data_IF_938926239417
#
_entry.id   IF_938926239417
#
_cell.length_a   1.000
_cell.length_b   1.000
_cell.length_c   1.000
_cell.angle_alpha   90.00
_cell.angle_beta   90.00
_cell.angle_gamma   90.00
#
_symmetry.space_group_name_H-M   'P 1'
#
loop_
_entity.id
_entity.type
_entity.pdbx_description
1 polymer ?
#
# COMPACT_ATOMS: atom_id res chain seq x y z
N UNK A 1 -0.42 -67.13 -11.95
CA UNK A 1 0.24 -66.21 -10.99
C UNK A 1 1.26 -65.78 -11.94
N UNK A 2 1.41 -65.09 -12.75
CA UNK A 2 1.58 -63.71 -13.28
C UNK A 2 3.21 -63.34 -12.46
N UNK A 3 4.00 -62.93 -13.35
CA UNK A 3 3.73 -61.95 -14.18
C UNK A 3 5.32 -61.79 -14.57
N UNK A 4 5.77 -61.82 -16.06
CA UNK A 4 7.07 -60.86 -16.37
C UNK A 4 7.08 -60.20 -17.35
N UNK A 5 6.54 -59.33 -17.06
CA UNK A 5 6.56 -58.05 -18.54
C UNK A 5 6.67 -56.56 -18.12
N UNK A 6 8.02 -56.05 -18.58
CA UNK A 6 8.26 -54.85 -19.34
C UNK A 6 8.24 -54.16 -18.24
N UNK A 7 9.81 -53.86 -18.11
CA UNK A 7 9.85 -52.39 -17.61
C UNK A 7 10.54 -51.76 -18.74
N UNK A 8 9.32 -51.10 -19.02
CA UNK A 8 9.69 -49.67 -20.45
C UNK A 8 10.41 -48.35 -19.41
N UNK A 9 11.66 -48.29 -20.06
CA UNK A 9 12.63 -47.10 -19.70
C UNK A 9 11.65 -46.07 -20.29
N UNK A 10 11.40 -44.89 -19.37
CA UNK A 10 10.84 -43.69 -19.78
C UNK A 10 11.69 -42.78 -19.64
N UNK A 11 12.49 -41.77 -20.17
CA UNK A 11 13.16 -40.97 -20.11
C UNK A 11 12.51 -39.99 -20.59
N UNK A 12 12.09 -38.88 -19.83
CA UNK A 12 11.64 -37.95 -19.97
C UNK A 12 11.11 -36.64 -18.98
N UNK A 13 11.90 -36.52 -18.14
CA UNK A 13 11.95 -35.40 -16.69
C UNK A 13 12.97 -34.20 -16.60
N UNK A 14 13.66 -34.12 -17.67
CA UNK A 14 14.91 -33.25 -17.30
C UNK A 14 14.14 -31.78 -18.88
N UNK A 15 13.74 -31.87 -19.72
CA UNK A 15 13.47 -30.75 -20.14
C UNK A 15 12.46 -29.78 -19.94
N UNK A 16 11.28 -30.56 -19.42
CA UNK A 16 10.57 -29.57 -18.39
C UNK A 16 10.43 -28.56 -17.05
N UNK A 17 11.91 -29.27 -16.58
CA UNK A 17 12.30 -28.12 -15.79
C UNK A 17 13.21 -26.88 -15.48
N UNK A 18 13.98 -27.40 -16.92
CA UNK A 18 14.32 -26.37 -17.19
C UNK A 18 13.97 -25.41 -17.94
N UNK A 19 12.82 -25.49 -18.20
CA UNK A 19 12.07 -24.15 -19.33
C UNK A 19 10.78 -23.34 -17.82
N UNK A 20 10.41 -24.31 -17.03
CA UNK A 20 10.04 -23.91 -15.63
C UNK A 20 10.80 -22.86 -15.04
N UNK A 21 12.23 -23.22 -14.49
CA UNK A 21 12.52 -22.18 -14.15
C UNK A 21 13.14 -20.90 -14.85
N UNK A 22 13.82 -21.27 -16.03
CA UNK A 22 13.47 -19.57 -16.92
C UNK A 22 12.46 -18.95 -17.06
N UNK A 23 11.44 -19.41 -17.41
CA UNK A 23 9.93 -18.06 -16.80
C UNK A 23 9.60 -17.96 -15.70
N UNK A 24 10.07 -18.60 -14.78
CA UNK A 24 9.41 -18.27 -13.48
C UNK A 24 10.81 -16.84 -13.13
N UNK A 25 11.95 -16.98 -13.72
CA UNK A 25 12.81 -15.76 -13.83
C UNK A 25 12.37 -15.01 -14.44
N UNK A 26 11.92 -15.12 -15.26
CA UNK A 26 11.56 -13.73 -16.28
C UNK A 26 10.48 -13.35 -15.96
N UNK A 27 9.26 -14.27 -15.57
CA UNK A 27 8.47 -13.28 -14.68
C UNK A 27 8.77 -12.86 -13.11
N UNK A 28 9.43 -13.08 -12.61
CA UNK A 28 9.89 -12.53 -11.36
C UNK A 28 10.75 -10.88 -12.00
N UNK A 29 11.52 -11.29 -12.96
CA UNK A 29 12.14 -10.04 -13.34
C UNK A 29 10.99 -8.63 -14.09
N UNK A 30 9.85 -9.28 -14.67
CA UNK A 30 8.54 -8.53 -15.20
C UNK A 30 8.24 -8.08 -14.06
N UNK A 31 8.16 -8.48 -13.22
CA UNK A 31 6.96 -7.86 -12.07
C UNK A 31 8.12 -6.87 -10.90
N UNK A 32 9.30 -6.78 -11.02
CA UNK A 32 9.93 -6.34 -10.36
C UNK A 32 10.18 -4.96 -11.13
N UNK A 33 10.40 -5.27 -12.91
CA UNK A 33 10.06 -3.90 -13.57
C UNK A 33 8.69 -3.14 -13.06
N UNK A 34 7.92 -3.88 -13.19
CA UNK A 34 6.52 -2.94 -13.38
C UNK A 34 6.55 -2.39 -11.37
N UNK A 35 7.14 -2.96 -10.21
CA UNK A 35 7.30 -2.69 -9.01
C UNK A 35 7.78 -1.12 -9.13
N UNK A 36 9.16 -1.00 -10.26
CA UNK A 36 9.84 0.65 -10.36
C UNK A 36 9.28 1.34 -11.06
N UNK A 37 8.80 1.15 -12.20
CA UNK A 37 7.70 1.89 -12.49
C UNK A 37 6.34 2.57 -11.90
N UNK A 38 5.67 1.47 -10.97
CA UNK A 38 4.70 2.05 -10.06
C UNK A 38 4.96 2.89 -9.00
N UNK A 39 6.17 2.52 -8.43
CA UNK A 39 6.64 3.60 -7.47
C UNK A 39 6.90 5.03 -7.65
N UNK A 40 7.98 5.12 -9.52
CA UNK A 40 7.15 6.13 -9.87
C UNK A 40 7.03 7.11 -10.73
N UNK A 41 6.02 7.54 -9.88
CA UNK A 41 4.45 8.67 -10.07
C UNK A 41 4.60 9.72 -10.27
N UNK A 42 4.92 10.02 -11.67
CA UNK A 42 4.87 11.21 -12.04
C UNK A 42 3.57 12.27 -11.27
N UNK A 43 4.13 13.28 -11.13
CA UNK A 43 2.76 14.11 -10.25
C UNK A 43 2.75 14.64 -8.95
N UNK A 44 4.13 14.57 -8.10
CA UNK A 44 4.03 14.72 -6.82
C UNK A 44 3.57 16.22 -7.06
N UNK A 45 2.56 17.01 -6.23
CA UNK A 45 2.77 18.09 -5.71
C UNK A 45 3.73 18.60 -5.25
N UNK A 46 4.66 19.77 -6.20
CA UNK A 46 6.13 20.32 -5.25
C UNK A 46 6.04 20.44 -4.39
N UNK A 47 5.24 21.10 -3.32
CA UNK A 47 4.86 21.49 -2.40
C UNK A 47 5.29 20.36 -1.09
N UNK A 48 4.54 19.46 -1.68
CA UNK A 48 4.75 17.55 -0.35
C UNK A 48 5.39 17.24 -0.67
N UNK A 49 6.41 16.69 0.41
CA UNK A 49 7.22 15.53 0.61
C UNK A 49 6.03 14.41 0.78
N UNK A 50 6.23 13.52 0.18
CA UNK A 50 5.25 11.93 -0.35
C UNK A 50 5.95 11.16 0.23
N UNK A 51 5.09 9.96 1.37
CA UNK A 51 5.34 8.71 1.75
C UNK A 51 4.32 8.05 1.19
N UNK A 52 4.40 6.66 0.91
CA UNK A 52 3.77 6.03 0.70
C UNK A 52 4.22 4.50 1.99
N UNK A 53 3.10 4.31 2.47
CA UNK A 53 2.98 3.44 3.91
C UNK A 53 2.45 2.27 3.43
N UNK A 54 3.25 1.12 3.34
CA UNK A 54 2.94 -0.57 2.96
C UNK A 54 3.25 -1.39 3.61
N UNK A 55 2.30 -1.06 5.18
CA UNK A 55 2.04 -2.23 6.03
C UNK A 55 1.06 -3.69 5.70
N UNK A 56 1.36 -4.54 4.56
CA UNK A 56 0.80 -5.90 3.98
C UNK A 56 0.91 -6.74 5.51
N UNK A 57 1.76 -6.61 6.23
CA UNK A 57 1.52 -7.44 7.40
C UNK A 57 0.68 -7.72 8.38
N UNK A 58 -0.23 -5.96 8.36
CA UNK A 58 -1.26 -5.56 9.28
C UNK A 58 -2.71 -5.69 8.36
N UNK A 59 -2.69 -6.48 8.08
CA UNK A 59 -4.32 -6.86 6.94
C UNK A 59 -4.26 -6.09 5.61
N UNK A 60 -3.25 -5.96 4.60
CA UNK A 60 -2.96 -5.22 3.45
C UNK A 60 -3.73 -3.62 3.47
N UNK A 61 -3.13 -3.08 4.71
CA UNK A 61 -3.53 -1.65 4.65
C UNK A 61 -2.22 -0.97 4.39
N UNK A 62 -2.42 0.12 3.30
CA UNK A 62 -2.07 1.13 2.91
C UNK A 62 -2.37 2.23 3.56
N UNK A 63 -1.17 3.14 3.31
CA UNK A 63 -1.48 4.69 4.00
C UNK A 63 -0.65 5.27 2.68
N UNK A 64 -0.81 6.43 1.95
CA UNK A 64 -0.35 7.73 1.31
C UNK A 64 -0.41 8.52 2.42
N UNK A 65 1.00 9.32 2.56
CA UNK A 65 1.08 10.31 3.48
C UNK A 65 1.63 11.07 3.17
N UNK A 66 1.03 12.92 2.76
CA UNK A 66 1.56 13.86 2.36
C UNK A 66 2.36 14.63 3.71
N UNK A 67 3.42 15.58 3.60
CA UNK A 67 3.78 16.74 4.87
C UNK A 67 4.34 17.74 4.30
N UNK A 68 3.92 18.76 4.74
CA UNK A 68 4.70 20.08 4.37
C UNK A 68 4.31 20.89 5.16
N UNK A 69 5.62 21.66 5.20
CA UNK A 69 6.01 22.77 6.29
C UNK A 69 5.24 24.22 6.21
N UNK A 70 4.64 24.67 6.42
CA UNK A 70 3.94 26.12 6.30
C UNK A 70 3.52 27.04 7.38
N UNK A 71 4.63 28.58 7.21
CA UNK A 71 4.59 28.82 8.48
C UNK A 71 4.59 28.25 9.66
N UNK A 72 5.64 27.51 9.84
CA UNK A 72 6.59 26.77 11.10
C UNK A 72 5.37 26.00 11.56
N UNK A 73 3.75 25.46 10.96
CA UNK A 73 3.14 24.48 11.04
C UNK A 73 3.54 23.22 10.59
N UNK A 74 3.92 22.20 10.75
CA UNK A 74 3.59 20.78 9.97
C UNK A 74 2.61 20.42 9.93
N UNK A 75 1.67 20.66 8.20
CA UNK A 75 0.49 19.89 7.48
C UNK A 75 0.76 18.70 7.26
N UNK A 76 0.38 17.58 7.58
CA UNK A 76 0.16 16.11 7.60
C UNK A 76 -0.99 15.78 7.00
N UNK A 77 -1.23 14.97 5.72
CA UNK A 77 -2.61 14.51 5.16
C UNK A 77 -2.35 13.07 5.32
N UNK A 78 -2.95 12.01 5.25
CA UNK A 78 -3.07 10.88 5.35
C UNK A 78 -4.47 10.55 4.98
N UNK A 79 -4.47 9.59 4.02
CA UNK A 79 -5.44 8.74 3.27
C UNK A 79 -5.37 7.21 3.54
N UNK A 80 -5.85 6.46 4.25
CA UNK A 80 -6.17 5.33 4.29
C UNK A 80 -6.69 4.01 3.48
N UNK A 81 -6.39 3.28 2.81
CA UNK A 81 -7.30 2.18 1.69
C UNK A 81 -7.30 1.14 2.67
N UNK A 82 -8.71 0.72 3.24
CA UNK A 82 -8.97 -0.75 3.73
C UNK A 82 -9.54 -1.66 2.08
N UNK A 83 -9.28 -2.84 2.76
CA UNK A 83 -9.13 -4.04 1.50
C UNK A 83 -10.87 -4.16 1.57
N UNK A 84 -12.25 -3.21 1.63
CA UNK A 84 -13.28 -3.39 1.52
C UNK A 84 -13.93 -3.01 0.24
N UNK A 85 -14.08 -4.03 -0.76
CA UNK A 85 -14.37 -3.35 -2.17
C UNK A 85 -15.50 -2.60 -2.31
N UNK A 86 -16.30 -2.39 -1.82
CA UNK A 86 -17.46 -1.89 -1.47
C UNK A 86 -17.89 -0.19 -1.03
N UNK A 87 -16.90 0.26 -0.58
CA UNK A 87 -17.16 1.94 0.33
C UNK A 87 -16.13 2.71 -0.39
N UNK A 88 -16.94 3.59 -1.57
CA UNK A 88 -16.41 5.14 -2.39
C UNK A 88 -15.99 5.92 -1.43
N UNK A 89 -15.83 5.98 0.15
CA UNK A 89 -15.29 7.12 0.63
C UNK A 89 -13.70 7.36 0.81
N UNK A 90 -13.61 8.42 -0.21
CA UNK A 90 -12.05 8.92 -0.33
C UNK A 90 -11.73 9.81 1.11
N UNK A 91 -11.84 9.15 2.39
CA UNK A 91 -11.68 9.52 3.67
C UNK A 91 -10.01 10.39 3.37
N UNK A 92 -10.19 11.07 4.50
CA UNK A 92 -8.71 11.71 4.54
C UNK A 92 -8.93 12.63 6.10
N UNK A 93 -7.25 11.98 6.66
CA UNK A 93 -7.46 12.70 7.63
C UNK A 93 -6.14 14.15 7.78
N UNK A 94 -6.33 15.08 7.95
CA UNK A 94 -5.61 16.02 7.83
C UNK A 94 -5.35 16.38 9.38
N UNK A 95 -3.74 16.43 9.33
CA UNK A 95 -3.39 17.03 10.53
C UNK A 95 -2.06 17.92 11.01
N UNK A 96 -2.84 19.15 11.46
CA UNK A 96 -2.09 20.58 11.66
C UNK A 96 -1.50 20.96 12.72
N UNK A 97 0.51 20.63 12.78
CA UNK A 97 0.67 20.52 13.89
C UNK A 97 1.49 21.63 14.67
N UNK A 98 1.81 22.25 15.50
CA UNK A 98 2.81 23.39 15.40
C UNK A 98 3.96 22.23 16.44
N UNK A 99 5.13 23.45 16.35
CA UNK A 99 6.45 22.34 16.72
C UNK A 99 6.40 22.14 18.15
N UNK A 100 5.76 22.85 18.95
CA UNK A 100 5.75 22.94 20.56
C UNK A 100 4.55 23.18 20.94
N UNK A 101 3.59 22.47 19.99
CA UNK A 101 1.75 22.47 21.21
C UNK A 101 0.95 21.93 20.50
N UNK A 102 -0.26 21.87 20.70
CA UNK A 102 -1.61 21.26 20.25
C UNK A 102 -1.15 21.17 18.62
N UNK A 103 -2.38 20.29 18.21
CA UNK A 103 -2.40 19.97 16.61
C UNK A 103 -4.24 19.94 16.57
N UNK A 104 -4.64 20.15 15.70
CA UNK A 104 -5.86 20.43 14.85
C UNK A 104 -5.83 19.06 14.12
N UNK A 105 -6.77 18.20 14.06
CA UNK A 105 -7.36 17.00 13.49
C UNK A 105 -8.35 17.19 12.43
N UNK A 106 -8.33 16.65 11.53
CA UNK A 106 -9.58 17.41 10.11
C UNK A 106 -10.25 15.65 9.99
N UNK A 107 -11.11 15.48 10.10
CA UNK A 107 -11.22 14.36 9.20
C UNK A 107 -12.45 14.92 8.35
N UNK A 108 -11.69 14.21 6.99
CA UNK A 108 -12.35 15.09 5.50
C UNK A 108 -12.84 13.76 4.98
N UNK A 109 -13.96 14.01 3.72
CA UNK A 109 -14.34 13.65 2.41
C UNK A 109 -13.89 14.58 1.59
N UNK A 110 -13.30 13.40 0.67
CA UNK A 110 -12.91 14.53 -0.76
C UNK A 110 -13.52 13.83 -2.52
N UNK A 111 -13.59 14.84 -2.99
CA UNK A 111 -14.47 14.85 -4.46
C UNK A 111 -12.99 15.04 -5.09
N UNK A 112 -13.27 15.06 -6.76
CA UNK A 112 -12.63 15.89 -7.22
C UNK A 112 -13.13 17.25 -7.18
N UNK A 113 -14.24 17.57 -7.40
CA UNK A 113 -15.08 18.85 -6.82
C UNK A 113 -14.32 19.99 -5.30
N UNK A 114 -14.35 18.81 -4.13
CA UNK A 114 -14.38 19.81 -3.11
C UNK A 114 -13.96 18.59 -2.02
N UNK A 115 -13.31 19.17 -0.62
CA UNK A 115 -13.22 18.71 0.43
C UNK A 115 -14.01 18.96 1.43
N UNK A 116 -14.54 18.15 2.18
CA UNK A 116 -15.65 18.61 3.13
C UNK A 116 -15.13 18.08 4.17
N UNK A 117 -15.46 18.76 5.58
CA UNK A 117 -15.13 19.16 6.65
C UNK A 117 -16.05 17.83 7.22
N UNK A 118 -16.03 16.83 8.03
CA UNK A 118 -16.72 15.87 8.99
C UNK A 118 -16.76 16.29 9.79
N UNK A 119 -15.65 16.50 10.72
CA UNK A 119 -15.10 16.27 12.53
C UNK A 119 -13.84 17.32 12.70
N UNK A 120 -13.70 17.65 13.65
CA UNK A 120 -12.70 18.81 13.66
C UNK A 120 -12.07 18.08 15.49
N UNK A 121 -11.14 17.75 15.33
CA UNK A 121 -10.81 17.59 16.47
C UNK A 121 -9.40 18.02 17.37
N UNK A 122 -9.29 19.24 18.56
CA UNK A 122 -8.39 19.39 19.21
C UNK A 122 -7.60 18.36 19.89
N UNK A 123 -6.18 18.53 19.81
CA UNK A 123 -5.36 17.33 20.66
C UNK A 123 -3.98 18.15 21.55
N UNK A 124 -4.33 18.38 22.58
CA UNK A 124 -3.60 18.73 23.33
C UNK A 124 -2.29 17.82 24.03
N UNK A 125 -1.30 18.15 23.64
CA UNK A 125 0.01 17.41 24.08
C UNK A 125 0.52 17.50 25.37
N UNK A 126 0.07 18.72 26.07
CA UNK A 126 0.24 19.14 27.03
C UNK A 126 -0.34 18.58 28.86
N UNK A 127 -1.79 18.42 27.97
CA UNK A 127 -2.78 17.74 28.94
C UNK A 127 -3.42 16.37 28.50
N UNK A 128 -2.88 15.84 27.17
CA UNK A 128 -3.36 14.51 26.84
C UNK A 128 -4.90 14.39 26.65
N UNK A 129 -5.50 15.58 26.01
CA UNK A 129 -6.86 15.88 26.05
C UNK A 129 -7.50 16.30 24.87
N UNK A 130 -8.21 15.11 24.30
CA UNK A 130 -8.95 15.51 23.16
C UNK A 130 -10.08 15.88 23.31
N UNK A 131 -10.86 17.06 22.47
CA UNK A 131 -11.59 18.06 22.65
C UNK A 131 -12.54 17.95 20.72
N UNK A 132 -13.42 16.92 20.91
CA UNK A 132 -14.10 17.92 19.62
C UNK A 132 -14.64 18.73 19.26
N UNK A 133 -14.86 19.05 18.56
CA UNK A 133 -15.72 20.75 17.71
C UNK A 133 -16.58 20.01 17.05
N UNK A 134 -17.97 20.73 17.50
CA UNK A 134 -19.11 20.92 16.73
C UNK A 134 -19.26 21.82 15.10
N UNK A 135 -18.88 21.39 14.27
CA UNK A 135 -18.80 21.89 13.25
C UNK A 135 -20.26 22.45 12.16
N UNK A 136 -21.16 21.03 12.75
CA UNK A 136 -22.24 20.73 12.45
C UNK A 136 -23.40 22.20 12.75
N UNK A 137 -23.16 22.56 13.64
CA UNK A 137 -24.15 23.77 14.54
C UNK A 137 -23.98 25.41 13.38
N UNK A 138 -23.13 24.95 12.07
CA UNK A 138 -22.83 26.51 11.81
C UNK A 138 -22.00 26.61 10.62
N UNK A 139 -22.80 26.98 9.73
CA UNK A 139 -22.14 26.67 8.01
C UNK A 139 -21.15 27.90 8.05
N UNK A 140 -21.06 28.74 8.57
CA UNK A 140 -20.05 29.95 8.88
C UNK A 140 -18.72 29.47 9.42
N UNK A 141 -18.78 28.35 10.44
CA UNK A 141 -17.98 27.43 10.84
C UNK A 141 -17.24 26.88 9.73
N UNK A 142 -17.83 26.05 9.15
CA UNK A 142 -16.90 25.67 8.07
C UNK A 142 -16.76 25.54 7.08
N UNK A 143 -16.97 27.11 6.72
CA UNK A 143 -16.59 27.48 5.57
C UNK A 143 -14.96 28.58 5.77
N UNK A 144 -15.23 28.48 7.20
CA UNK A 144 -13.71 29.32 8.00
C UNK A 144 -12.69 28.26 8.00
N UNK A 145 -13.45 27.00 8.51
CA UNK A 145 -11.75 26.13 8.39
C UNK A 145 -11.88 25.30 7.02
N UNK A 146 -12.40 25.41 6.33
CA UNK A 146 -12.20 24.97 4.82
C UNK A 146 -11.34 26.22 4.27
N UNK A 147 -11.40 27.74 4.45
CA UNK A 147 -10.38 28.51 3.69
C UNK A 147 -9.25 28.19 4.31
N UNK A 148 -9.53 27.83 5.53
CA UNK A 148 -7.72 27.87 6.66
C UNK A 148 -7.27 26.41 5.91
N UNK A 149 -7.95 25.17 5.83
CA UNK A 149 -7.44 24.12 4.95
C UNK A 149 -6.52 24.75 3.51
N UNK A 150 -7.49 25.05 3.00
CA UNK A 150 -7.00 25.89 1.60
C UNK A 150 -5.71 26.43 1.66
N UNK A 151 -5.64 27.66 2.31
CA UNK A 151 -4.20 28.52 2.28
C UNK A 151 -3.25 27.64 2.52
N UNK A 152 -2.74 26.56 3.66
CA UNK A 152 -1.76 25.54 3.64
C UNK A 152 -1.79 24.66 2.28
N UNK A 153 -2.53 24.93 1.42
CA UNK A 153 -2.64 24.08 0.36
C UNK A 153 -3.44 22.80 -0.06
N UNK A 154 -4.46 22.35 1.06
CA UNK A 154 -5.32 21.34 0.68
C UNK A 154 -6.74 21.61 0.19
N UNK A 155 -6.67 21.25 -0.83
CA UNK A 155 -7.52 21.63 -2.31
C UNK A 155 -7.49 19.98 -3.03
N UNK A 156 -8.85 20.40 -3.78
CA UNK A 156 -8.87 19.02 -4.75
C UNK A 156 -7.85 18.48 -5.24
N UNK A 157 -7.50 20.36 -6.61
CA UNK A 157 -6.28 20.22 -7.08
C UNK A 157 -4.50 19.82 -6.48
N UNK A 158 -4.54 19.69 -5.68
CA UNK A 158 -3.17 19.40 -4.76
C UNK A 158 -3.40 17.45 -4.08
N UNK A 159 -4.37 17.62 -3.35
CA UNK A 159 -4.54 16.04 -2.91
C UNK A 159 -5.45 15.25 -3.78
N UNK A 160 -5.79 15.09 -5.06
CA UNK A 160 -5.99 14.31 -6.23
C UNK A 160 -5.15 13.26 -6.60
N UNK A 161 -3.85 13.49 -6.12
CA UNK A 161 -2.76 13.26 -6.71
C UNK A 161 -2.91 11.88 -5.96
N UNK A 162 -3.18 11.70 -4.51
CA UNK A 162 -2.79 10.82 -3.50
C UNK A 162 -4.29 9.76 -4.14
N UNK A 163 -5.06 9.93 -4.22
CA UNK A 163 -6.42 8.90 -4.88
C UNK A 163 -5.85 8.42 -5.98
N UNK A 164 -5.16 9.17 -6.93
CA UNK A 164 -4.59 8.66 -8.44
C UNK A 164 -3.40 7.80 -7.78
N UNK A 165 -2.70 8.28 -6.97
CA UNK A 165 -1.91 7.20 -6.71
C UNK A 165 -2.14 5.65 -6.18
N UNK A 166 -3.17 5.66 -4.87
CA UNK A 166 -4.05 4.59 -4.51
C UNK A 166 -4.37 3.62 -5.83
N UNK A 167 -5.74 4.13 -6.61
CA UNK A 167 -6.32 3.80 -7.25
C UNK A 167 -5.68 2.98 -8.99
N UNK A 168 -4.38 4.01 -8.96
CA UNK A 168 -3.56 2.64 -9.94
C UNK A 168 -2.54 2.05 -9.75
N UNK A 169 -1.90 2.00 -8.82
CA UNK A 169 -0.94 1.55 -7.92
C UNK A 169 -0.90 0.21 -7.46
N UNK A 170 -2.05 0.67 -6.45
CA UNK A 170 -2.56 -0.36 -5.24
C UNK A 170 -2.71 -2.07 -5.35
N UNK A 171 -3.65 -1.60 -5.97
CA UNK A 171 -4.42 -2.70 -6.68
C UNK A 171 -3.37 -3.82 -7.24
N UNK A 172 -3.00 -3.14 -8.47
CA UNK A 172 -1.82 -3.95 -9.14
C UNK A 172 -0.74 -4.11 -8.47
N UNK A 173 -0.31 -4.08 -7.39
CA UNK A 173 0.92 -4.10 -6.43
C UNK A 173 0.48 -4.78 -5.42
N UNK A 174 -0.50 -5.22 -5.31
CA UNK A 174 -0.84 -6.12 -3.90
C UNK A 174 -1.08 -7.57 -4.66
N UNK A 175 -1.75 -7.50 -6.15
CA UNK A 175 -1.44 -8.70 -7.08
C UNK A 175 -0.69 -8.92 -7.55
N UNK A 176 0.41 -8.17 -7.62
CA UNK A 176 2.19 -8.49 -8.27
C UNK A 176 2.79 -9.13 -7.26
N UNK A 177 2.63 -8.92 -5.98
CA UNK A 177 3.31 -9.08 -4.64
C UNK A 177 3.04 -10.38 -4.27
N UNK A 178 1.79 -10.98 -4.37
CA UNK A 178 0.88 -12.63 -4.50
C UNK A 178 1.52 -13.28 -5.25
N UNK A 179 1.52 -12.82 -6.37
CA UNK A 179 1.95 -13.58 -7.92
C UNK A 179 3.56 -14.17 -7.70
N UNK A 180 4.13 -12.76 -6.99
CA UNK A 180 5.83 -12.74 -7.02
C UNK A 180 6.03 -14.07 -5.52
N UNK A 181 5.29 -13.97 -4.29
CA UNK A 181 5.29 -14.70 -3.31
C UNK A 181 4.82 -16.37 -3.56
N UNK A 182 3.72 -15.97 -4.22
CA UNK A 182 3.69 -17.52 -4.84
C UNK A 182 4.44 -18.44 -5.85
N UNK A 183 4.96 -17.61 -7.05
CA UNK A 183 6.17 -18.16 -7.64
C UNK A 183 7.52 -18.83 -6.77
N UNK A 184 7.83 -17.62 -5.96
CA UNK A 184 8.72 -17.92 -4.98
C UNK A 184 8.29 -19.03 -4.01
N UNK A 185 7.29 -19.11 -3.07
CA UNK A 185 7.43 -20.23 -2.80
C UNK A 185 7.18 -21.84 -3.41
N UNK A 186 6.99 -22.10 -4.71
CA UNK A 186 6.61 -23.10 -5.17
C UNK A 186 8.48 -23.12 -5.81
N UNK A 187 9.19 -22.43 -5.53
CA UNK A 187 10.57 -22.60 -6.25
C UNK A 187 11.69 -22.71 -5.01
N UNK A 188 10.85 -22.96 -3.38
CA UNK A 188 11.80 -23.18 -2.61
C UNK A 188 11.30 -25.02 -2.27
N UNK A 189 10.03 -25.68 -2.51
CA UNK A 189 9.35 -26.59 -2.32
C UNK A 189 9.97 -27.35 -3.09
N UNK A 190 10.11 -27.30 -4.66
CA UNK A 190 10.85 -28.13 -5.69
C UNK A 190 12.28 -28.48 -5.01
N UNK A 191 12.93 -27.81 -4.51
CA UNK A 191 14.47 -27.77 -4.14
C UNK A 191 14.36 -28.75 -2.90
N UNK A 192 13.14 -28.82 -2.13
CA UNK A 192 13.58 -30.36 -1.04
C UNK A 192 13.41 -31.49 -1.40
N UNK A 193 12.45 -31.66 -2.30
CA UNK A 193 12.30 -32.97 -2.82
C UNK A 193 13.66 -33.83 -3.78
N UNK A 194 14.60 -32.97 -4.12
CA UNK A 194 15.14 -33.45 -5.22
C UNK A 194 17.02 -34.05 -4.40
N UNK A 195 16.73 -33.93 -2.78
CA UNK A 195 18.06 -34.68 -2.13
C UNK A 195 17.49 -36.27 -2.12
N UNK A 196 18.87 -36.65 -2.97
CA UNK A 196 18.63 -38.48 -2.86
C UNK A 196 19.01 -38.77 -1.83
N UNK A 197 18.22 -39.70 -0.88
CA UNK A 197 18.23 -40.48 0.57
C UNK A 197 19.63 -41.08 0.00
N UNK A 198 20.71 -41.10 0.55
CA UNK A 198 21.84 -42.30 0.34
C UNK A 198 21.23 -43.60 0.51
N UNK A 199 21.23 -44.69 -0.24
CA UNK A 199 21.12 -46.10 0.14
C UNK A 199 22.17 -46.44 0.55
N UNK A 200 22.15 -46.49 1.84
CA UNK A 200 23.04 -47.02 2.43
C UNK A 200 23.03 -48.38 2.68
N UNK A 201 23.76 -49.30 1.86
CA UNK A 201 24.88 -49.86 1.41
C UNK A 201 25.42 -50.79 2.63
N UNK A 202 24.54 -51.48 3.27
CA UNK A 202 24.87 -52.21 4.24
C UNK A 202 26.36 -53.49 3.89
N UNK A 203 27.43 -53.49 4.50
CA UNK A 203 28.89 -53.55 3.61
C UNK A 203 28.45 -55.50 4.58
N UNK A 204 28.73 -56.53 3.66
CA UNK A 204 28.95 -57.82 3.85
C UNK A 204 28.79 -58.91 5.50
#
# INVERSE_FOLDING_TARGET
MDFSAILRKSASSSATETEKCSSNESLLQAIDSEFKRIVHVEGTPSQFTFELNRDFNKGGRASIVLTKEFQGELVRVVSGYFYVPHFDFEDLTVTISKHRGSSLHFNCSYTPDEISISDITVHDRDQNLEIDLDVDENENKKKVFQKYLEVRGIKPSNIGFIFKCISNNYIKLIVLKKIKNFILFSVVTEQIVDIPIPILLKPS
#
